data_IF_949303873639
#
_entry.id   IF_949303873639
#
_cell.length_a   1.000
_cell.length_b   1.000
_cell.length_c   1.000
_cell.angle_alpha   90.00
_cell.angle_beta   90.00
_cell.angle_gamma   90.00
#
_symmetry.space_group_name_H-M   'P 1'
#
loop_
_entity.id
_entity.type
_entity.pdbx_description
1 polymer ?
#
# COMPACT_ATOMS: atom_id res chain seq x y z
N UNK A 1 -20.33 -6.52 2.69
CA UNK A 1 -20.61 -5.34 2.89
C UNK A 1 -19.70 -4.58 2.04
N UNK A 2 -19.55 -3.50 1.43
CA UNK A 2 -18.64 -2.57 1.11
C UNK A 2 -18.55 -1.51 2.09
N UNK A 3 -17.15 -1.25 3.20
CA UNK A 3 -17.58 -0.27 4.17
C UNK A 3 -17.15 1.16 3.68
N UNK A 4 -17.12 1.34 2.46
CA UNK A 4 -17.08 2.19 1.84
C UNK A 4 -15.68 3.30 2.44
N UNK A 5 -14.62 2.87 2.82
CA UNK A 5 -13.68 3.50 4.26
C UNK A 5 -12.75 3.69 3.06
N UNK A 6 -11.65 4.41 3.01
CA UNK A 6 -10.40 4.42 2.21
C UNK A 6 -9.16 3.60 2.21
N UNK A 7 -8.57 2.61 1.56
CA UNK A 7 -7.77 1.43 1.89
C UNK A 7 -6.55 2.48 1.21
N UNK A 8 -5.47 1.25 1.81
CA UNK A 8 -3.99 1.73 1.52
C UNK A 8 -3.29 0.61 1.16
N UNK A 9 -2.10 0.27 0.43
CA UNK A 9 -1.71 -0.83 0.29
C UNK A 9 -0.25 -0.24 0.93
N UNK A 10 0.40 -1.17 1.99
CA UNK A 10 1.61 -1.23 2.89
C UNK A 10 2.78 -0.51 2.00
N UNK A 11 2.79 -0.88 0.31
CA UNK A 11 3.78 -0.58 -0.61
C UNK A 11 3.60 1.30 -0.97
N UNK A 12 2.80 1.57 -0.86
CA UNK A 12 2.44 3.10 -1.08
C UNK A 12 3.46 4.25 -0.06
N UNK A 13 3.67 4.75 -0.84
CA UNK A 13 5.15 5.69 -0.41
C UNK A 13 4.71 6.20 1.21
N UNK A 14 3.59 6.61 1.38
CA UNK A 14 2.89 7.64 2.43
C UNK A 14 2.47 6.57 3.72
N UNK A 15 2.39 5.30 3.47
CA UNK A 15 2.40 4.24 4.46
C UNK A 15 4.35 3.84 5.03
N UNK A 16 4.93 3.57 3.80
CA UNK A 16 6.14 2.81 4.13
C UNK A 16 6.95 3.99 5.23
N UNK A 17 6.62 5.47 4.48
CA UNK A 17 6.88 6.77 5.37
C UNK A 17 6.80 6.81 7.12
N UNK A 18 5.31 6.07 7.34
CA UNK A 18 4.80 5.90 8.50
C UNK A 18 5.21 4.49 9.46
N UNK A 19 5.64 3.56 8.43
CA UNK A 19 6.11 2.41 9.19
C UNK A 19 8.32 2.93 9.68
N UNK A 20 8.52 2.43 10.50
CA UNK A 20 9.58 1.64 11.27
C UNK A 20 10.19 0.75 10.31
N UNK A 21 11.79 1.63 9.65
CA UNK A 21 12.36 1.21 8.67
C UNK A 21 12.75 -0.42 8.80
N UNK A 22 13.06 -0.53 10.54
CA UNK A 22 13.42 -2.25 10.43
C UNK A 22 12.14 -3.29 10.19
N UNK A 23 11.07 -2.62 10.68
CA UNK A 23 9.99 -3.32 10.70
C UNK A 23 9.71 -3.87 9.24
N UNK A 24 9.94 -2.77 8.37
CA UNK A 24 9.45 -2.64 6.72
C UNK A 24 10.41 -3.12 6.03
N UNK A 25 11.49 -3.72 6.80
CA UNK A 25 12.84 -4.00 5.89
C UNK A 25 12.54 -5.96 6.03
N UNK A 26 12.42 -6.22 7.70
CA UNK A 26 12.02 -7.25 7.74
C UNK A 26 10.95 -7.90 7.60
N UNK A 27 9.91 -7.23 7.38
CA UNK A 27 8.64 -7.50 6.89
C UNK A 27 8.04 -7.68 5.20
N UNK A 28 8.77 -6.91 4.64
CA UNK A 28 8.43 -6.68 3.16
C UNK A 28 9.28 -6.43 2.15
N UNK A 29 10.55 -6.33 2.79
CA UNK A 29 11.80 -5.74 1.95
C UNK A 29 12.44 -6.74 0.55
N UNK A 30 11.94 -8.01 1.26
CA UNK A 30 12.61 -9.30 0.99
C UNK A 30 11.23 -9.45 -0.52
N UNK A 31 10.19 -8.90 -0.35
CA UNK A 31 9.10 -8.93 -1.12
C UNK A 31 8.98 -8.15 -2.62
N UNK A 32 9.64 -6.86 -1.58
CA UNK A 32 9.56 -5.56 -2.66
C UNK A 32 10.41 -6.02 -4.07
N UNK A 33 10.91 -6.82 -3.83
CA UNK A 33 11.95 -7.40 -4.91
C UNK A 33 11.50 -7.91 -6.35
N UNK A 34 10.55 -8.76 -6.03
CA UNK A 34 9.79 -9.31 -6.41
C UNK A 34 8.39 -9.34 -6.96
N UNK A 35 7.92 -7.93 -6.57
CA UNK A 35 6.43 -7.84 -6.56
C UNK A 35 6.94 -6.41 -7.80
N UNK A 36 5.88 -6.20 -8.50
CA UNK A 36 5.47 -5.09 -8.90
C UNK A 36 4.67 -3.78 -8.31
N UNK A 37 5.64 -3.21 -7.80
CA UNK A 37 5.48 -2.78 -6.37
C UNK A 37 4.66 -1.31 -6.72
N UNK A 38 4.93 -0.91 -8.14
CA UNK A 38 4.12 0.40 -8.64
C UNK A 38 2.31 0.27 -9.45
N UNK A 39 2.53 -1.18 -9.77
CA UNK A 39 1.21 -1.56 -10.54
C UNK A 39 0.44 -2.12 -9.36
N UNK A 40 0.93 -2.69 -7.86
CA UNK A 40 -0.20 -2.84 -6.92
C UNK A 40 -0.59 -1.75 -6.20
N UNK A 41 0.44 -0.34 -6.12
CA UNK A 41 0.03 0.56 -5.61
C UNK A 41 -0.75 1.54 -6.03
N UNK A 42 -0.66 1.72 -7.53
CA UNK A 42 -1.63 2.28 -8.56
C UNK A 42 -3.32 1.58 -8.46
N UNK A 43 -3.35 0.58 -8.15
CA UNK A 43 -4.31 -0.16 -8.39
C UNK A 43 -5.01 -0.38 -6.93
N UNK A 44 -4.48 -0.06 -5.95
CA UNK A 44 -5.16 0.65 -4.07
C UNK A 44 -5.79 1.85 -4.38
N UNK A 45 -4.86 2.74 -4.93
CA UNK A 45 -5.42 3.88 -5.46
C UNK A 45 -6.36 4.71 -6.16
N UNK A 46 -6.61 3.47 -7.06
CA UNK A 46 -7.90 3.65 -8.06
C UNK A 46 -8.90 3.55 -7.45
N UNK A 47 -9.10 2.22 -6.60
CA UNK A 47 -10.02 2.13 -5.62
C UNK A 47 -10.23 2.75 -4.52
N UNK A 48 -9.57 3.32 -4.12
CA UNK A 48 -9.44 4.53 -2.75
C UNK A 48 -10.08 6.13 -3.50
N UNK A 49 -9.64 6.67 -4.62
CA UNK A 49 -10.20 7.44 -5.87
C UNK A 49 -11.98 7.26 -6.27
N UNK A 50 -12.05 6.04 -6.30
CA UNK A 50 -13.66 5.67 -6.43
C UNK A 50 -14.10 5.59 -5.16
N UNK A 51 -13.39 5.76 -3.93
CA UNK A 51 -14.58 5.41 -2.33
C UNK A 51 -15.24 6.93 -2.35
N UNK A 52 -16.73 6.77 -2.47
CA UNK A 52 -17.81 8.10 -2.05
C UNK A 52 -16.88 8.52 -0.70
N UNK A 53 -16.91 9.87 -1.29
CA UNK A 53 -15.86 11.21 -0.08
C UNK A 53 -17.64 11.67 1.00
#
# INVERSE_FOLDING_TARGET
VQLGLPVYHVLEAELRAAVPEEVWEEQVGLMVDVLEVDAIADAVREFREQAPS
#
